data_IF_110881219825
#
_entry.id   IF_110881219825
#
_cell.length_a   1.000
_cell.length_b   1.000
_cell.length_c   1.000
_cell.angle_alpha   90.00
_cell.angle_beta   90.00
_cell.angle_gamma   90.00
#
_symmetry.space_group_name_H-M   'P 1'
#
loop_
_entity.id
_entity.type
_entity.pdbx_description
1 polymer ?
#
# COMPACT_ATOMS: atom_id res chain seq x y z
N UNK A 1 -11.03 3.49 17.26
CA UNK A 1 -9.99 3.60 16.52
C UNK A 1 -11.23 3.82 14.87
N UNK A 2 -10.88 5.15 14.08
CA UNK A 2 -11.30 5.15 13.51
C UNK A 2 -10.78 4.22 11.69
N UNK A 3 -11.88 3.68 10.82
CA UNK A 3 -11.17 3.02 10.18
C UNK A 3 -10.46 3.90 8.60
N UNK A 4 -9.51 2.89 8.49
CA UNK A 4 -8.31 4.04 7.31
C UNK A 4 -9.10 4.21 6.35
N UNK A 5 -10.94 3.85 5.76
CA UNK A 5 -11.49 3.86 4.68
C UNK A 5 -12.37 5.20 5.34
N UNK A 6 -12.46 5.31 6.46
CA UNK A 6 -13.63 6.57 6.83
C UNK A 6 -12.63 7.49 6.63
N UNK A 7 -11.10 7.71 7.10
CA UNK A 7 -9.98 8.72 7.37
C UNK A 7 -9.97 8.99 5.70
N UNK A 8 -9.69 8.73 4.63
CA UNK A 8 -9.55 8.55 3.43
C UNK A 8 -10.46 9.62 2.97
N UNK A 9 -11.51 9.42 3.24
CA UNK A 9 -12.58 9.88 2.55
C UNK A 9 -12.78 11.03 2.74
N UNK A 10 -12.51 11.59 4.51
CA UNK A 10 -12.06 12.91 4.46
C UNK A 10 -11.44 14.11 3.92
N UNK A 11 -10.32 13.10 2.98
CA UNK A 11 -9.28 13.79 1.88
C UNK A 11 -9.84 14.50 0.66
N UNK A 12 -9.80 15.83 0.99
CA UNK A 12 -10.17 16.62 -0.31
C UNK A 12 -9.65 16.26 -1.46
N UNK A 13 -10.45 15.96 -2.56
CA UNK A 13 -9.51 15.97 -3.98
C UNK A 13 -8.52 14.24 -4.13
N UNK A 14 -9.46 13.81 -3.36
CA UNK A 14 -8.52 12.47 -3.24
C UNK A 14 -9.50 11.66 -4.67
N UNK A 15 -8.51 10.74 -5.76
CA UNK A 15 -8.91 10.10 -6.59
C UNK A 15 -8.53 8.83 -5.98
N UNK A 16 -9.53 7.48 -6.64
CA UNK A 16 -10.01 6.10 -6.59
C UNK A 16 -9.79 5.87 -7.46
N UNK A 17 -9.91 4.43 -7.88
CA UNK A 17 -10.37 3.66 -8.54
C UNK A 17 -11.50 2.49 -7.87
N UNK A 18 -11.60 1.36 -8.75
CA UNK A 18 -13.08 0.73 -8.45
C UNK A 18 -12.44 -0.18 -7.33
N UNK A 19 -13.27 -0.09 -5.83
CA UNK A 19 -13.09 -0.99 -4.86
C UNK A 19 -12.80 -2.66 -5.48
N UNK A 20 -12.08 -3.56 -4.84
CA UNK A 20 -11.72 -5.14 -4.98
C UNK A 20 -12.57 -5.85 -4.04
N UNK A 21 -13.27 -6.68 -4.86
CA UNK A 21 -13.98 -7.82 -4.01
C UNK A 21 -13.34 -8.41 -3.63
N UNK A 22 -14.03 -9.75 -2.49
CA UNK A 22 -13.31 -10.61 -1.97
C UNK A 22 -12.39 -11.74 -2.74
N UNK A 23 -12.81 -12.05 -3.69
CA UNK A 23 -12.05 -13.10 -5.01
C UNK A 23 -10.73 -12.55 -5.28
N UNK A 24 -10.82 -10.97 -5.58
CA UNK A 24 -9.98 -10.46 -6.19
C UNK A 24 -8.65 -9.98 -5.17
N UNK A 25 -9.38 -10.03 -3.94
CA UNK A 25 -8.62 -9.91 -2.82
C UNK A 25 -7.72 -11.15 -2.28
N UNK A 26 -8.40 -12.26 -2.86
CA UNK A 26 -8.06 -13.66 -1.77
C UNK A 26 -7.09 -14.10 -3.03
N UNK A 27 -7.15 -13.91 -4.19
CA UNK A 27 -6.36 -14.16 -5.02
C UNK A 27 -4.96 -13.22 -4.86
N UNK A 28 -5.09 -12.04 -4.88
CA UNK A 28 -3.72 -11.43 -4.14
C UNK A 28 -3.34 -11.37 -3.48
N UNK A 29 -3.42 -12.22 -1.97
CA UNK A 29 -2.82 -12.96 -1.13
C UNK A 29 -2.13 -14.27 -1.49
N UNK A 30 -3.18 -14.93 -2.08
CA UNK A 30 -2.56 -16.03 -2.43
C UNK A 30 -1.46 -16.23 -3.72
N UNK A 31 -1.63 -14.76 -4.32
CA UNK A 31 -0.05 -14.72 -5.08
C UNK A 31 1.40 -14.28 -4.48
N UNK A 32 0.82 -13.49 -3.47
CA UNK A 32 1.90 -12.79 -2.67
C UNK A 32 2.55 -14.14 -1.73
N UNK A 33 1.34 -14.59 -1.34
CA UNK A 33 1.34 -15.73 -0.49
C UNK A 33 1.71 -14.92 1.61
N UNK A 34 0.69 -14.05 1.09
CA UNK A 34 0.45 -12.53 2.43
C UNK A 34 -0.69 -12.87 2.83
N UNK A 35 -1.03 -12.85 3.83
CA UNK A 35 -2.52 -12.26 4.55
C UNK A 35 -1.96 -10.72 4.54
N UNK A 36 -3.30 -9.94 4.02
CA UNK A 36 -3.40 -8.76 4.16
C UNK A 36 -3.60 -7.99 5.75
N UNK A 37 -3.59 -7.20 6.02
CA UNK A 37 -4.32 -6.39 7.21
C UNK A 37 -5.76 -6.59 7.19
N UNK A 38 -6.08 -6.18 8.57
CA UNK A 38 -8.05 -5.76 8.21
C UNK A 38 -7.78 -4.35 7.48
N UNK A 39 -7.10 -3.29 7.58
CA UNK A 39 -7.50 -2.31 7.23
C UNK A 39 -7.13 -1.67 5.62
N UNK A 40 -5.83 -2.88 5.29
CA UNK A 40 -5.63 -2.82 3.73
C UNK A 40 -6.59 -3.71 3.45
N UNK A 41 -7.57 -4.47 3.66
CA UNK A 41 -8.84 -5.13 2.97
C UNK A 41 -9.55 -4.08 2.78
N UNK A 42 -9.76 -3.63 4.05
CA UNK A 42 -11.09 -2.07 3.96
C UNK A 42 -10.61 -1.08 2.81
N UNK A 43 -9.18 -1.00 2.78
CA UNK A 43 -8.93 0.02 1.81
C UNK A 43 -8.86 0.02 0.41
N UNK A 44 -8.78 -1.79 0.24
CA UNK A 44 -8.74 -2.71 -1.12
C UNK A 44 -9.91 -2.39 -1.48
N UNK A 45 -11.16 -3.06 -0.87
CA UNK A 45 -12.52 -2.95 -0.93
C UNK A 45 -13.53 -1.58 -0.90
N UNK A 46 -12.65 -0.22 -0.41
CA UNK A 46 -13.19 0.74 -0.77
C UNK A 46 -12.59 1.53 -2.21
N UNK A 47 -11.54 1.45 -2.18
CA UNK A 47 -11.05 2.11 -3.23
C UNK A 47 -10.23 1.43 -4.20
N UNK A 48 -9.67 0.08 -3.74
CA UNK A 48 -9.09 -0.35 -5.06
C UNK A 48 -7.51 0.34 -4.97
N UNK A 49 -6.92 1.84 -5.40
CA UNK A 49 -5.94 2.34 -5.68
C UNK A 49 -6.34 3.42 -5.11
N UNK A 50 -6.19 4.79 -4.88
CA UNK A 50 -5.82 5.97 -4.36
C UNK A 50 -4.75 6.95 -4.66
N UNK A 51 -5.15 7.74 -5.57
CA UNK A 51 -4.19 9.15 -5.28
C UNK A 51 -4.28 10.73 -4.99
N UNK A 52 -3.90 11.35 -4.27
CA UNK A 52 -3.88 12.46 -3.59
C UNK A 52 -2.62 13.40 -3.16
N UNK A 53 -2.46 14.50 -3.28
CA UNK A 53 -1.36 15.41 -3.03
C UNK A 53 -0.14 14.46 -2.63
N UNK A 54 -0.03 14.19 -4.45
CA UNK A 54 1.56 13.70 -4.59
C UNK A 54 1.43 12.09 -4.08
N UNK A 55 0.80 11.20 -3.65
CA UNK A 55 1.01 10.19 -2.85
C UNK A 55 -0.17 9.01 -3.52
N UNK A 56 0.66 8.22 -3.76
CA UNK A 56 -0.08 7.15 -5.56
C UNK A 56 -0.10 5.98 -3.89
N UNK A 57 -1.12 5.49 -3.16
CA UNK A 57 -1.18 4.06 -2.38
C UNK A 57 -1.75 2.83 -4.08
N UNK A 58 -0.54 2.10 -3.48
CA UNK A 58 -0.79 0.86 -4.83
C UNK A 58 -1.89 0.52 -4.24
N UNK A 59 -2.61 -1.15 -4.76
CA UNK A 59 -3.61 -1.84 -4.72
C UNK A 59 -4.33 -2.43 -5.85
N UNK A 60 -5.42 -3.00 -6.15
CA UNK A 60 -6.07 -3.52 -7.32
C UNK A 60 -6.92 -2.84 -8.23
N UNK A 61 -7.80 -3.64 -9.07
CA UNK A 61 -8.05 -2.66 -9.91
C UNK A 61 -7.95 -1.71 -10.46
N UNK A 62 -6.82 -1.24 -10.44
CA UNK A 62 -6.22 0.37 -10.79
C UNK A 62 -5.10 0.07 -12.22
N UNK A 63 -4.27 1.29 -12.33
CA UNK A 63 -3.55 0.94 -13.51
C UNK A 63 -2.65 0.21 -13.19
N UNK A 64 -2.01 -0.61 -14.23
CA UNK A 64 -0.50 -1.90 -13.82
C UNK A 64 0.49 -0.95 -12.77
N UNK A 65 1.04 -0.06 -13.13
CA UNK A 65 2.02 0.24 -12.54
C UNK A 65 1.74 0.66 -10.90
N UNK A 66 0.33 0.62 -10.33
CA UNK A 66 -0.06 0.59 -9.36
C UNK A 66 -0.95 -1.02 -8.34
N UNK A 67 -0.42 -1.57 -9.13
CA UNK A 67 -0.61 -3.00 -8.82
C UNK A 67 -0.19 -3.84 -7.50
N UNK A 68 -0.57 -3.72 -6.53
CA UNK A 68 0.26 -4.22 -5.69
C UNK A 68 0.60 -5.71 -5.94
N UNK A 69 -0.22 -6.82 -6.25
CA UNK A 69 0.63 -7.74 -6.53
C UNK A 69 1.84 -7.68 -7.71
N UNK A 70 1.39 -7.47 -8.83
CA UNK A 70 2.81 -7.32 -10.01
C UNK A 70 4.05 -6.18 -9.36
N UNK A 71 3.82 -5.16 -8.79
CA UNK A 71 4.89 -3.94 -7.87
C UNK A 71 5.71 -5.54 -6.71
N UNK A 72 5.33 -6.00 -6.24
CA UNK A 72 5.52 -6.25 -5.22
C UNK A 72 6.16 -7.90 -5.18
N UNK A 73 6.20 -8.38 -6.57
CA UNK A 73 6.60 -9.83 -7.33
C UNK A 73 7.81 -9.03 -8.04
N UNK A 74 7.64 -8.04 -8.99
CA UNK A 74 8.88 -7.57 -9.86
C UNK A 74 9.99 -6.83 -8.53
N UNK A 75 9.24 -6.52 -7.39
CA UNK A 75 10.53 -6.11 -6.49
C UNK A 75 11.26 -7.11 -6.13
N UNK A 76 10.46 -8.52 -5.48
CA UNK A 76 10.89 -9.61 -5.21
C UNK A 76 12.18 -10.18 -6.49
N UNK A 77 11.63 -9.92 -7.46
CA UNK A 77 12.37 -10.44 -8.65
C UNK A 77 13.74 -9.77 -8.42
N UNK A 78 13.41 -8.16 -8.22
CA UNK A 78 14.79 -6.91 -8.81
C UNK A 78 15.96 -7.39 -7.56
N UNK A 79 15.02 -7.86 -6.01
CA UNK A 79 16.16 -7.31 -5.13
C UNK A 79 15.87 -8.38 -4.06
N UNK A 80 16.85 -9.25 -4.11
CA UNK A 80 16.62 -10.64 -3.55
C UNK A 80 16.87 -10.79 -2.11
N UNK A 81 16.93 -9.42 -1.07
CA UNK A 81 16.77 -9.07 0.10
C UNK A 81 15.69 -8.60 0.41
N UNK A 82 14.46 -8.31 -0.44
CA UNK A 82 13.35 -7.57 -0.46
C UNK A 82 12.50 -8.76 0.57
N UNK A 83 11.47 -8.06 1.50
CA UNK A 83 10.96 -9.02 2.89
C UNK A 83 9.48 -9.73 2.18
N UNK A 84 9.87 -11.23 2.47
CA UNK A 84 9.21 -12.13 1.70
C UNK A 84 7.82 -11.96 2.34
N UNK A 85 7.63 -11.47 3.38
CA UNK A 85 6.25 -11.47 4.79
C UNK A 85 5.64 -9.83 4.28
N UNK A 86 6.22 -8.88 3.33
CA UNK A 86 5.92 -7.68 3.05
C UNK A 86 5.28 -7.47 1.78
N UNK A 87 4.60 -6.45 1.40
CA UNK A 87 4.29 -5.64 0.07
C UNK A 87 4.56 -4.59 0.09
N UNK A 88 4.50 -3.68 -1.25
CA UNK A 88 4.24 -2.30 -1.15
C UNK A 88 3.23 -1.66 -1.19
N UNK A 89 3.10 -0.68 -0.66
CA UNK A 89 1.92 0.05 -0.40
C UNK A 89 2.11 1.35 -1.67
N UNK A 90 3.53 1.74 -1.56
CA UNK A 90 3.87 3.02 -2.24
C UNK A 90 5.09 3.03 -3.19
N UNK A 91 5.09 3.09 -3.80
CA UNK A 91 6.64 3.50 -4.57
C UNK A 91 6.64 5.53 -4.83
N UNK A 92 7.88 5.82 -4.08
CA UNK A 92 8.08 7.26 -3.97
C UNK A 92 8.57 8.01 -5.27
N UNK A 93 8.90 6.91 -6.24
CA UNK A 93 9.34 6.92 -7.97
C UNK A 93 10.64 7.67 -7.79
N UNK A 94 11.20 7.95 -6.31
CA UNK A 94 12.75 8.02 -5.79
C UNK A 94 13.67 7.24 -5.07
N UNK A 95 15.05 8.07 -5.81
CA UNK A 95 16.44 6.67 -4.96
C UNK A 95 15.53 5.49 -4.54
N UNK A 96 15.18 4.84 -5.26
CA UNK A 96 14.02 3.53 -5.07
C UNK A 96 13.43 3.00 -3.62
N UNK A 97 13.65 4.29 -3.32
CA UNK A 97 12.53 3.98 -2.15
C UNK A 97 11.23 3.90 -2.03
N UNK A 98 10.61 2.26 -1.32
CA UNK A 98 9.60 1.62 -0.94
C UNK A 98 9.23 1.58 0.31
N UNK A 99 7.71 2.34 0.09
CA UNK A 99 6.78 2.11 1.07
C UNK A 99 5.81 0.51 1.60
N UNK A 100 6.34 0.15 2.53
CA UNK A 100 5.73 -1.17 2.30
C UNK A 100 5.28 -1.52 3.75
N UNK A 101 3.72 -2.59 3.89
CA UNK A 101 3.21 -2.97 4.58
C UNK A 101 3.26 -4.20 5.03
N UNK A 102 3.66 -4.64 6.80
CA UNK A 102 3.83 -6.24 6.86
C UNK A 102 2.00 -6.68 6.58
N UNK A 103 1.89 -8.12 7.39
CA UNK A 103 0.73 -8.74 7.53
C UNK A 103 -0.17 -7.99 8.70
N UNK A 104 0.35 -7.17 9.63
CA UNK A 104 -0.27 -6.50 10.38
C UNK A 104 -0.58 -4.79 10.50
N UNK A 105 -0.38 -4.79 9.20
CA UNK A 105 -0.40 -3.02 8.62
C UNK A 105 0.68 -1.71 9.48
N UNK A 106 1.55 -2.66 9.65
CA UNK A 106 2.61 -1.68 10.04
C UNK A 106 3.45 -1.22 8.58
N UNK A 107 3.89 0.01 9.17
CA UNK A 107 4.61 0.74 7.89
C UNK A 107 6.36 1.06 7.89
N UNK A 108 6.75 0.43 6.84
CA UNK A 108 8.02 0.59 6.79
C UNK A 108 8.86 0.93 5.34
N UNK A 109 9.84 1.82 5.93
CA UNK A 109 10.33 2.24 4.44
C UNK A 109 11.32 1.12 3.99
N UNK A 110 11.64 1.10 2.91
CA UNK A 110 13.06 -0.05 2.54
C UNK A 110 12.83 0.30 1.47
N UNK A 111 14.67 0.40 1.61
CA UNK A 111 15.54 0.82 0.45
C UNK A 111 16.72 0.42 0.13
N UNK A 112 17.42 -0.76 -1.16
CA UNK A 112 18.09 -1.28 -1.04
C UNK A 112 18.15 -2.36 0.33
N UNK A 113 17.79 -3.21 0.91
CA UNK A 113 18.23 -4.26 1.58
C UNK A 113 18.14 -3.54 3.24
N UNK A 114 18.17 -2.44 3.24
CA UNK A 114 17.61 -1.69 4.25
C UNK A 114 16.21 -1.42 4.41
N UNK A 115 15.46 -1.78 6.04
CA UNK A 115 14.24 -1.86 6.24
C UNK A 115 13.53 -1.93 7.60
N UNK A 116 13.48 -0.56 7.36
CA UNK A 116 12.88 0.25 8.71
C UNK A 116 11.41 0.30 9.43
N UNK A 117 11.21 0.32 10.34
CA UNK A 117 9.46 0.57 11.01
C UNK A 117 9.60 1.93 11.00
N UNK A 118 8.71 2.46 10.33
CA UNK A 118 8.28 3.90 9.98
C UNK A 118 6.75 4.24 11.51
N UNK A 119 5.94 3.42 11.11
CA UNK A 119 4.62 3.45 11.84
C UNK A 119 4.07 2.20 12.01
N UNK A 120 3.00 2.12 13.05
CA UNK A 120 2.50 0.84 13.74
C UNK A 120 1.48 0.61 12.52
N UNK A 121 0.78 1.07 12.03
CA UNK A 121 -0.46 1.44 11.33
C UNK A 121 -0.59 2.41 10.23
N UNK A 122 -1.39 2.17 9.12
CA UNK A 122 -1.75 2.66 7.80
C UNK A 122 -2.17 4.47 8.24
N UNK A 123 -3.05 4.81 9.09
CA UNK A 123 -3.45 5.89 10.10
C UNK A 123 -2.55 6.98 9.89
N UNK A 124 -1.19 6.29 10.43
CA UNK A 124 -0.44 7.15 11.13
C UNK A 124 0.32 7.64 9.40
N UNK A 125 0.75 6.82 8.86
CA UNK A 125 1.18 6.81 7.66
C UNK A 125 0.54 8.21 6.72
N UNK A 126 -0.58 7.70 7.09
CA UNK A 126 -1.61 9.19 6.05
C UNK A 126 -1.78 9.80 6.30
N UNK A 127 -1.42 10.54 8.02
CA UNK A 127 -1.11 11.88 8.32
C UNK A 127 0.26 12.69 7.46
N UNK A 128 1.06 11.17 7.65
CA UNK A 128 2.55 12.29 6.56
C UNK A 128 2.29 12.41 5.15
N UNK A 129 1.09 11.45 4.37
CA UNK A 129 0.76 11.69 3.51
C UNK A 129 0.00 12.93 2.90
N UNK A 130 -1.10 13.48 3.73
CA UNK A 130 -1.80 14.36 3.94
C UNK A 130 -0.91 15.49 4.06
N UNK A 131 -0.01 15.38 4.62
CA UNK A 131 1.26 16.71 5.15
C UNK A 131 1.77 16.94 3.88
N UNK A 132 1.65 16.43 2.73
CA UNK A 132 2.54 16.25 1.39
C UNK A 132 1.84 17.55 0.63
N UNK A 133 0.36 17.99 1.39
CA UNK A 133 -0.34 19.07 0.43
C UNK A 133 -0.21 20.18 0.05
N UNK A 134 1.12 20.69 0.99
CA UNK A 134 1.93 22.01 1.65
C UNK A 134 3.60 21.91 0.94
#
# INVERSE_FOLDING_TARGET
MSKISDELKLISGLEATKGANDEQILKAQNKLTIKFSTDYIDYLREFGVVNFFGTEWQGLNGPEYLNVVKSTLEARETYPDFPVNMFILEDLGFDGILILLDTNGSVFEWQYGSCKKLYSNMSEYLKECVARKE
#
